data_IF_171971446172
#
_entry.id   IF_171971446172
#
_cell.length_a   1.000
_cell.length_b   1.000
_cell.length_c   1.000
_cell.angle_alpha   90.00
_cell.angle_beta   90.00
_cell.angle_gamma   90.00
#
_symmetry.space_group_name_H-M   'P 1'
#
loop_
_entity.id
_entity.type
_entity.pdbx_description
1 polymer ?
#
# COMPACT_ATOMS: atom_id res chain seq x y z
N UNK A 1 -60.94 17.50 4.25
CA UNK A 1 -61.85 18.59 4.75
C UNK A 1 -61.60 17.67 6.29
N UNK A 2 -60.73 18.03 7.25
CA UNK A 2 -60.65 19.45 7.89
C UNK A 2 -59.42 19.46 8.53
N UNK A 3 -58.83 20.74 8.46
CA UNK A 3 -57.71 21.35 9.10
C UNK A 3 -57.61 22.02 10.42
N UNK A 4 -56.54 21.55 11.10
CA UNK A 4 -56.37 22.82 12.27
C UNK A 4 -54.52 22.27 12.85
N UNK A 5 -54.23 22.64 12.91
CA UNK A 5 -53.07 23.79 12.98
C UNK A 5 -52.72 24.15 14.72
N UNK A 6 -51.71 24.31 15.35
CA UNK A 6 -50.98 25.07 16.25
C UNK A 6 -50.02 24.51 17.20
N UNK A 7 -49.20 25.02 17.70
CA UNK A 7 -48.33 26.15 17.39
C UNK A 7 -46.88 26.57 18.76
N UNK A 8 -45.74 26.15 18.06
CA UNK A 8 -45.02 26.83 18.38
C UNK A 8 -44.18 26.48 20.34
N UNK A 9 -42.97 26.01 20.04
CA UNK A 9 -42.12 25.77 20.94
C UNK A 9 -40.89 25.37 21.07
N UNK A 10 -39.54 26.30 21.41
CA UNK A 10 -38.73 26.73 21.10
C UNK A 10 -37.39 26.03 22.00
N UNK A 11 -36.14 25.76 21.04
CA UNK A 11 -35.12 25.47 21.61
C UNK A 11 -34.10 24.23 21.33
N UNK A 12 -33.04 24.38 20.53
CA UNK A 12 -31.44 23.93 20.93
C UNK A 12 -31.52 22.87 21.26
N UNK A 13 -30.01 22.00 20.43
CA UNK A 13 -29.28 22.43 20.04
C UNK A 13 -28.52 21.16 19.30
N UNK A 14 -27.76 21.86 18.47
CA UNK A 14 -26.59 20.73 17.48
C UNK A 14 -26.26 19.33 16.95
N UNK A 15 -26.70 19.12 15.49
CA UNK A 15 -25.64 18.96 14.82
C UNK A 15 -24.56 17.81 15.08
N UNK A 16 -24.50 17.02 14.15
CA UNK A 16 -23.94 16.54 12.73
C UNK A 16 -24.13 14.96 12.20
N UNK A 17 -25.27 15.47 10.69
CA UNK A 17 -25.37 14.49 9.70
C UNK A 17 -24.77 14.28 8.74
N UNK A 18 -24.76 13.42 8.13
CA UNK A 18 -24.39 12.92 7.12
C UNK A 18 -23.37 12.64 6.36
N UNK A 19 -23.11 11.59 6.17
CA UNK A 19 -24.01 11.04 4.42
C UNK A 19 -23.79 11.86 3.65
N UNK A 20 -22.95 10.86 2.69
CA UNK A 20 -23.48 10.31 1.46
C UNK A 20 -22.43 9.58 0.64
N UNK A 21 -22.49 8.90 -0.37
CA UNK A 21 -22.55 8.98 -2.22
C UNK A 21 -20.70 9.17 -2.50
N UNK A 22 -20.54 7.55 -2.83
CA UNK A 22 -19.59 7.24 -4.35
C UNK A 22 -19.66 8.55 -5.13
N UNK A 23 -18.21 8.76 -5.68
CA UNK A 23 -18.31 8.71 -7.20
C UNK A 23 -16.73 9.01 -7.44
N UNK A 24 -15.94 8.64 -7.97
CA UNK A 24 -16.02 8.08 -9.41
C UNK A 24 -14.34 8.92 -9.76
N UNK A 25 -13.86 8.17 -10.48
CA UNK A 25 -12.35 8.65 -11.50
C UNK A 25 -12.40 9.75 -11.57
N UNK A 26 -10.84 10.07 -11.43
CA UNK A 26 -9.89 10.57 -12.57
C UNK A 26 -8.66 10.99 -12.55
N UNK A 27 -7.69 10.09 -13.03
CA UNK A 27 -6.04 10.39 -13.30
C UNK A 27 -6.22 11.98 -13.89
N UNK A 28 -5.31 12.92 -13.57
CA UNK A 28 -4.75 14.09 -14.38
C UNK A 28 -3.23 14.20 -14.11
N UNK A 29 -1.90 13.76 -14.89
CA UNK A 29 -0.76 14.46 -14.93
C UNK A 29 -0.69 15.46 -15.27
N UNK A 30 0.24 16.39 -15.15
CA UNK A 30 0.89 17.81 -15.43
C UNK A 30 0.58 18.60 -14.99
N UNK A 31 1.31 19.60 -14.50
CA UNK A 31 1.78 21.01 -14.58
C UNK A 31 1.08 21.95 -14.21
N UNK A 32 1.46 23.17 -13.09
CA UNK A 32 1.68 24.55 -13.39
C UNK A 32 2.34 25.14 -12.43
N UNK A 33 2.81 25.79 -12.18
CA UNK A 33 3.93 27.18 -11.49
C UNK A 33 2.71 28.15 -11.20
N UNK A 34 2.43 28.87 -9.91
CA UNK A 34 2.20 30.51 -9.72
C UNK A 34 1.67 30.67 -8.32
N UNK A 35 2.74 31.33 -7.33
CA UNK A 35 2.38 32.41 -7.03
C UNK A 35 1.76 32.18 -5.74
N UNK A 36 2.18 32.36 -4.46
CA UNK A 36 1.78 33.05 -3.05
C UNK A 36 1.25 34.41 -2.81
N UNK A 37 0.25 34.75 -1.83
CA UNK A 37 0.73 34.37 -0.54
C UNK A 37 -0.67 34.29 0.37
N UNK A 38 0.42 33.55 1.82
CA UNK A 38 -0.18 33.79 3.18
C UNK A 38 -1.69 33.28 3.71
N UNK A 39 -1.30 31.93 4.03
CA UNK A 39 -2.41 31.53 5.81
C UNK A 39 -1.06 30.85 6.45
N UNK A 40 -0.80 30.97 7.53
CA UNK A 40 -0.20 30.13 8.72
C UNK A 40 -1.05 29.33 9.19
N UNK A 41 -0.27 27.78 8.55
CA UNK A 41 -0.68 26.77 9.78
C UNK A 41 0.79 25.98 9.58
N UNK A 42 0.78 25.82 10.78
CA UNK A 42 1.30 24.73 11.32
C UNK A 42 1.86 23.57 11.46
N UNK A 43 2.45 22.99 10.15
CA UNK A 43 2.10 21.53 9.77
C UNK A 43 2.84 21.16 10.46
N UNK A 44 2.62 19.85 11.48
CA UNK A 44 3.40 18.78 11.09
C UNK A 44 5.22 18.50 10.12
N UNK A 45 5.87 18.13 10.39
CA UNK A 45 6.62 17.85 9.48
C UNK A 45 6.37 16.73 8.36
N UNK A 46 5.65 17.03 7.05
CA UNK A 46 5.16 16.38 5.82
C UNK A 46 6.05 15.89 5.50
N UNK A 47 7.11 14.59 5.81
CA UNK A 47 8.02 13.89 5.14
C UNK A 47 7.36 14.01 4.21
N UNK A 48 7.96 14.27 2.93
CA UNK A 48 7.38 14.08 1.12
C UNK A 48 7.36 12.83 1.46
N UNK A 49 6.28 12.43 0.64
CA UNK A 49 6.23 10.63 -0.06
C UNK A 49 6.60 10.56 -0.72
N UNK A 50 8.46 9.31 -0.75
CA UNK A 50 8.99 9.87 -1.66
C UNK A 50 8.27 9.15 -2.95
N UNK A 51 8.14 10.11 -3.98
CA UNK A 51 7.83 9.97 -5.33
C UNK A 51 8.16 8.38 -6.26
N UNK A 52 7.04 7.96 -6.81
CA UNK A 52 7.03 7.16 -7.80
C UNK A 52 8.67 6.61 -8.39
N UNK A 53 9.42 7.58 -9.00
CA UNK A 53 10.54 8.01 -9.29
C UNK A 53 11.42 7.77 -8.21
N UNK A 54 11.59 7.84 -7.42
CA UNK A 54 12.56 7.66 -6.13
C UNK A 54 12.89 6.29 -5.43
N UNK A 55 11.75 5.36 -5.48
CA UNK A 55 11.16 4.31 -5.42
C UNK A 55 11.40 3.32 -6.34
N UNK A 56 11.56 4.09 -7.70
CA UNK A 56 11.84 2.81 -9.02
C UNK A 56 13.37 2.75 -9.30
N UNK A 57 14.15 4.28 -8.43
CA UNK A 57 15.28 4.47 -9.37
C UNK A 57 16.05 3.43 -7.43
N UNK A 58 15.50 3.45 -6.57
CA UNK A 58 15.95 2.69 -5.56
C UNK A 58 15.61 1.41 -5.69
N UNK A 59 14.76 0.70 -6.41
CA UNK A 59 14.81 -0.71 -6.77
C UNK A 59 15.17 -1.10 -7.96
N UNK A 60 15.30 0.07 -8.87
CA UNK A 60 16.75 -0.43 -9.98
C UNK A 60 18.00 -0.39 -9.67
N UNK A 61 18.65 0.21 -8.00
CA UNK A 61 19.88 0.45 -7.61
C UNK A 61 19.84 -1.04 -6.89
N UNK A 62 18.96 -1.41 -6.56
CA UNK A 62 18.99 -2.61 -5.30
C UNK A 62 18.78 -4.19 -6.42
N UNK A 63 18.29 -4.36 -7.72
CA UNK A 63 17.96 -5.16 -8.50
C UNK A 63 19.04 -4.77 -9.40
N UNK A 64 20.24 -4.71 -9.42
CA UNK A 64 20.48 -4.36 -11.39
C UNK A 64 20.51 -5.58 -11.90
N UNK A 65 19.98 -6.69 -11.60
CA UNK A 65 20.27 -8.02 -12.16
C UNK A 65 18.56 -8.61 -12.91
N UNK A 66 17.70 -7.38 -12.85
CA UNK A 66 16.53 -7.46 -13.33
C UNK A 66 16.46 -6.41 -15.08
N UNK A 67 15.67 -7.08 -15.46
CA UNK A 67 15.86 -5.93 -17.07
C UNK A 67 15.34 -4.82 -16.89
N UNK A 68 15.32 -3.83 -17.49
CA UNK A 68 15.28 -2.45 -17.72
C UNK A 68 14.15 -1.97 -17.97
N UNK A 69 13.02 -3.05 -18.76
CA UNK A 69 11.65 -2.73 -18.72
C UNK A 69 10.85 -3.02 -17.81
N UNK A 70 11.61 -3.55 -16.48
CA UNK A 70 10.53 -4.04 -15.65
C UNK A 70 10.19 -2.63 -14.84
N UNK A 71 9.05 -2.66 -14.56
CA UNK A 71 8.41 -1.25 -13.73
C UNK A 71 7.58 -1.34 -12.59
N UNK A 72 8.54 -0.92 -11.08
CA UNK A 72 8.04 -0.73 -9.80
C UNK A 72 6.42 -0.46 -9.86
N UNK A 73 5.55 -1.69 -9.31
CA UNK A 73 4.30 -1.21 -9.36
C UNK A 73 3.80 -0.58 -7.93
N UNK A 74 4.36 -1.11 -7.21
CA UNK A 74 4.23 -0.53 -6.00
C UNK A 74 5.62 -1.69 -4.42
N UNK A 75 5.56 -1.22 -3.49
CA UNK A 75 6.12 -1.47 -2.39
C UNK A 75 5.44 -1.41 -1.26
N UNK A 76 5.85 -2.68 -0.47
CA UNK A 76 5.05 -2.82 0.56
C UNK A 76 6.22 -3.55 2.02
N UNK A 77 6.24 -2.60 3.08
CA UNK A 77 6.68 -3.09 4.11
C UNK A 77 6.18 -4.73 4.68
N UNK A 78 7.31 -5.40 4.86
CA UNK A 78 6.90 -6.89 5.11
C UNK A 78 8.15 -7.32 5.78
N UNK A 79 8.21 -8.56 6.56
CA UNK A 79 9.03 -9.27 7.39
C UNK A 79 9.04 -10.75 6.56
N UNK A 80 10.01 -11.47 5.65
CA UNK A 80 10.23 -13.00 5.39
C UNK A 80 10.59 -13.38 6.48
N UNK A 81 9.54 -14.43 6.99
CA UNK A 81 9.75 -15.70 8.11
C UNK A 81 10.52 -16.99 7.37
N UNK A 82 11.85 -16.63 8.03
CA UNK A 82 12.61 -17.79 7.84
C UNK A 82 12.85 -18.82 8.95
N UNK A 83 14.28 -18.88 9.13
CA UNK A 83 14.72 -19.54 10.46
C UNK A 83 14.47 -18.07 11.80
N UNK A 84 14.66 -16.94 10.95
CA UNK A 84 14.11 -15.49 11.81
C UNK A 84 13.09 -14.62 11.11
N UNK A 85 12.44 -13.80 11.41
CA UNK A 85 11.61 -12.56 10.79
C UNK A 85 13.23 -11.62 10.25
N UNK A 86 13.71 -12.10 9.01
CA UNK A 86 14.06 -11.44 7.71
C UNK A 86 13.16 -9.78 7.73
N UNK A 87 13.27 -8.42 8.81
CA UNK A 87 12.85 -7.29 8.12
C UNK A 87 13.13 -6.59 6.68
N UNK A 88 12.18 -6.35 6.17
CA UNK A 88 12.58 -5.88 4.85
C UNK A 88 11.31 -4.81 3.55
N UNK A 89 11.50 -5.13 2.61
CA UNK A 89 10.68 -4.52 1.82
C UNK A 89 10.24 -5.35 0.74
N UNK A 90 8.98 -5.92 0.14
CA UNK A 90 8.52 -6.45 -0.64
C UNK A 90 8.04 -5.23 -2.15
N UNK A 91 9.18 -5.64 -3.21
CA UNK A 91 8.46 -4.53 -4.11
C UNK A 91 7.59 -5.70 -5.28
N UNK A 92 6.53 -4.87 -5.83
CA UNK A 92 5.78 -5.65 -6.83
C UNK A 92 6.36 -4.95 -8.02
N UNK A 93 6.63 -5.64 -9.10
CA UNK A 93 7.00 -5.35 -10.53
C UNK A 93 5.66 -5.51 -11.17
N UNK A 94 5.55 -5.83 -12.74
CA UNK A 94 4.68 -5.91 -13.93
C UNK A 94 4.95 -7.17 -13.95
N UNK A 95 6.27 -7.85 -13.71
CA UNK A 95 6.20 -9.29 -13.97
C UNK A 95 7.51 -10.18 -12.48
N UNK A 96 7.72 -9.21 -12.22
CA UNK A 96 8.72 -9.60 -11.04
C UNK A 96 8.06 -9.79 -9.52
N UNK A 97 8.09 -10.13 -8.28
CA UNK A 97 8.08 -9.92 -7.10
C UNK A 97 9.53 -10.05 -6.23
N UNK A 98 9.80 -8.74 -5.77
CA UNK A 98 11.10 -8.94 -5.12
C UNK A 98 11.15 -8.85 -3.75
N UNK A 99 11.99 -9.24 -2.72
CA UNK A 99 11.90 -8.81 -1.34
C UNK A 99 13.28 -8.74 -1.44
N UNK A 100 13.74 -7.29 -0.48
CA UNK A 100 14.65 -7.11 -0.37
C UNK A 100 14.99 -6.73 1.16
N UNK A 101 15.75 -7.52 2.21
CA UNK A 101 16.06 -7.55 3.64
C UNK A 101 16.92 -6.33 4.01
N UNK A 102 17.17 -5.67 4.40
CA UNK A 102 18.57 -5.12 5.28
C UNK A 102 19.32 -5.94 6.21
N UNK A 103 18.82 -6.85 6.52
CA UNK A 103 19.17 -7.25 7.98
C UNK A 103 19.81 -8.67 7.08
N UNK A 104 21.11 -8.78 7.88
CA UNK A 104 21.99 -9.99 7.53
C UNK A 104 22.89 -9.83 5.68
N UNK A 105 23.45 -8.87 5.71
CA UNK A 105 24.09 -8.57 4.59
C UNK A 105 23.25 -7.98 3.68
N UNK A 106 21.98 -7.85 3.43
CA UNK A 106 21.07 -7.18 2.37
C UNK A 106 20.41 -8.94 1.53
N UNK A 107 19.93 -9.36 2.16
CA UNK A 107 19.25 -10.70 1.92
C UNK A 107 18.46 -9.89 0.56
N UNK A 108 18.58 -10.78 -0.85
CA UNK A 108 17.14 -10.51 -1.71
C UNK A 108 16.80 -11.69 -2.42
N UNK A 109 15.62 -11.59 -2.86
CA UNK A 109 14.52 -12.62 -3.66
C UNK A 109 13.94 -11.93 -4.43
N UNK A 110 14.55 -12.93 -5.75
CA UNK A 110 14.01 -12.33 -7.08
C UNK A 110 12.96 -13.72 -7.85
N UNK A 111 11.15 -12.96 -7.56
CA UNK A 111 10.54 -14.07 -7.51
C UNK A 111 9.84 -14.00 -9.16
N UNK A 112 9.70 -15.01 -9.75
CA UNK A 112 8.78 -14.32 -11.14
C UNK A 112 7.11 -14.58 -11.11
N UNK A 113 6.43 -13.53 -10.96
CA UNK A 113 5.23 -13.71 -11.33
C UNK A 113 4.25 -14.69 -11.85
N UNK A 114 5.15 -15.33 -13.18
CA UNK A 114 4.97 -16.83 -13.60
C UNK A 114 5.02 -18.07 -12.58
N UNK A 115 5.56 -18.08 -11.79
CA UNK A 115 6.08 -19.36 -11.25
C UNK A 115 5.06 -19.44 -10.03
N UNK A 116 4.45 -18.08 -9.71
CA UNK A 116 3.44 -18.26 -8.03
C UNK A 116 2.48 -18.53 -8.62
N UNK A 117 2.25 -19.60 -7.90
CA UNK A 117 0.76 -20.98 -7.98
C UNK A 117 -0.19 -20.50 -7.25
N UNK A 118 -0.16 -20.05 -6.18
CA UNK A 118 -1.13 -19.67 -5.07
C UNK A 118 -0.27 -18.77 -4.22
N UNK A 119 -1.41 -17.62 -3.56
CA UNK A 119 -0.93 -16.21 -2.70
C UNK A 119 -2.17 -16.80 -1.70
N UNK A 120 -1.85 -17.03 0.34
CA UNK A 120 -2.98 -17.55 0.75
C UNK A 120 -2.59 -16.59 1.95
N UNK A 121 -3.61 -16.38 2.95
CA UNK A 121 -3.26 -15.28 4.16
C UNK A 121 -3.25 -16.87 4.84
N UNK A 122 -1.78 -16.72 5.26
CA UNK A 122 -1.92 -17.44 6.53
C UNK A 122 -1.84 -17.20 8.26
N UNK A 123 -1.72 -18.17 9.32
CA UNK A 123 -2.01 -17.81 10.43
C UNK A 123 -0.72 -18.38 10.96
N UNK A 124 0.67 -17.54 11.45
CA UNK A 124 1.49 -18.29 11.98
C UNK A 124 1.36 -18.67 13.97
N UNK A 125 1.30 -19.38 13.55
CA UNK A 125 0.74 -19.75 15.01
C UNK A 125 1.82 -19.09 16.17
N UNK A 126 0.35 -18.76 17.40
CA UNK A 126 1.37 -18.25 18.40
C UNK A 126 1.51 -16.03 18.27
N UNK A 127 1.57 -15.28 17.29
CA UNK A 127 1.54 -13.84 17.64
C UNK A 127 1.08 -13.11 16.02
N UNK A 128 1.04 -14.19 15.25
CA UNK A 128 0.99 -13.24 13.80
C UNK A 128 -0.16 -13.49 13.50
N UNK A 129 -1.01 -13.20 13.46
CA UNK A 129 -2.55 -13.03 12.65
C UNK A 129 -2.77 -12.97 11.03
N UNK A 130 -1.82 -11.92 10.33
CA UNK A 130 -1.51 -11.58 9.44
C UNK A 130 -0.10 -11.75 8.27
N UNK A 131 0.17 -12.94 8.20
CA UNK A 131 1.18 -13.90 7.57
C UNK A 131 0.70 -13.79 5.90
N UNK A 132 1.64 -13.47 5.07
CA UNK A 132 0.81 -14.16 3.47
C UNK A 132 1.82 -15.28 3.26
N UNK A 133 1.42 -16.49 2.82
CA UNK A 133 1.81 -17.54 2.47
C UNK A 133 1.80 -17.40 0.67
N UNK A 134 3.09 -17.44 0.03
CA UNK A 134 3.30 -17.06 -1.26
C UNK A 134 4.03 -18.66 -1.77
N UNK A 135 3.18 -19.84 -2.28
CA UNK A 135 3.73 -20.54 -2.94
C UNK A 135 4.27 -20.41 -4.20
N UNK A 136 5.10 -21.02 -4.58
CA UNK A 136 5.82 -21.12 -5.90
C UNK A 136 5.75 -22.43 -6.36
N UNK A 137 6.30 -22.54 -7.69
CA UNK A 137 6.42 -23.95 -7.95
C UNK A 137 7.45 -24.56 -7.73
N UNK A 138 8.76 -23.85 -7.13
CA UNK A 138 10.03 -24.24 -6.58
C UNK A 138 9.85 -24.26 -5.07
N UNK A 139 9.46 -23.65 -4.52
CA UNK A 139 9.00 -23.18 -2.95
C UNK A 139 8.12 -22.67 -2.38
N UNK A 140 8.02 -22.60 -0.87
CA UNK A 140 6.79 -21.68 -0.27
C UNK A 140 7.63 -20.70 0.00
N UNK A 141 7.12 -19.42 0.57
CA UNK A 141 7.71 -18.15 0.83
C UNK A 141 6.52 -17.52 1.89
N UNK A 142 6.79 -17.38 3.23
CA UNK A 142 5.90 -16.58 4.22
C UNK A 142 6.37 -15.22 4.18
N UNK A 143 5.51 -14.64 4.47
CA UNK A 143 5.67 -13.02 4.13
C UNK A 143 4.65 -12.33 5.38
N UNK A 144 5.11 -11.66 6.39
CA UNK A 144 4.58 -10.89 7.52
C UNK A 144 4.56 -9.46 7.25
N UNK A 145 3.47 -8.72 7.18
CA UNK A 145 3.54 -7.61 7.63
C UNK A 145 2.25 -6.60 6.84
N UNK A 146 2.23 -6.10 6.05
CA UNK A 146 1.11 -4.75 5.84
C UNK A 146 0.33 -5.08 4.39
N UNK A 147 1.48 -5.90 3.71
CA UNK A 147 0.57 -6.42 2.42
C UNK A 147 -0.35 -7.17 2.52
N UNK A 148 -1.09 -6.98 1.89
CA UNK A 148 -2.86 -8.05 1.74
C UNK A 148 -2.70 -9.10 0.55
N UNK A 149 -3.31 -10.02 0.56
CA UNK A 149 -3.02 -10.87 -0.47
C UNK A 149 -3.95 -10.47 -1.80
N UNK A 150 -5.01 -9.64 -1.38
CA UNK A 150 -5.44 -9.29 -2.76
C UNK A 150 -4.92 -8.20 -3.48
N UNK A 151 -4.04 -7.44 -2.80
CA UNK A 151 -3.33 -6.51 -3.44
C UNK A 151 -2.12 -6.79 -4.00
N UNK A 152 -1.64 -7.79 -4.18
CA UNK A 152 -0.85 -8.71 -5.05
C UNK A 152 -1.15 -9.39 -5.84
N UNK A 153 -2.67 -10.26 -5.65
CA UNK A 153 -3.33 -10.48 -7.18
C UNK A 153 -4.35 -9.80 -7.50
N UNK A 154 -4.70 -8.40 -6.94
CA UNK A 154 -5.42 -7.90 -7.89
C UNK A 154 -5.15 -6.35 -8.05
N UNK A 155 -3.88 -6.19 -8.91
CA UNK A 155 -3.33 -5.23 -9.98
C UNK A 155 -3.90 -5.29 -10.79
N UNK A 156 -4.72 -4.38 -11.53
CA UNK A 156 -5.55 -4.27 -12.88
C UNK A 156 -4.33 -4.31 -14.03
#
# INVERSE_FOLDING_TARGET
MDQVSNRSGVGSDDITDETTSLVDVRWSSDEEESSDPQGQCLAAPQTPLPTYKQKFDEFKKLFKELPESERLIVDYPCALQRDILLQGRLYLSENWLCFYSNVFRGTKISLTLKDIMNVSREKTARLIPNAIQISLSTEKVNCVGKARVNQILFHP
#
